data_IF_246028250604
#
_entry.id   IF_246028250604
#
_cell.length_a   1.000
_cell.length_b   1.000
_cell.length_c   1.000
_cell.angle_alpha   90.00
_cell.angle_beta   90.00
_cell.angle_gamma   90.00
#
_symmetry.space_group_name_H-M   'P 1'
#
loop_
_entity.id
_entity.type
_entity.pdbx_description
1 polymer ?
#
# COMPACT_ATOMS: atom_id res chain seq x y z
N UNK A 1 -11.59 30.81 13.20
CA UNK A 1 -10.43 30.75 12.80
C UNK A 1 -10.02 29.88 11.53
N UNK A 2 -9.20 30.23 10.79
CA UNK A 2 -9.15 30.03 9.06
C UNK A 2 -8.22 28.43 10.03
N UNK A 3 -8.50 27.84 9.02
CA UNK A 3 -7.41 25.84 9.39
C UNK A 3 -6.23 26.60 9.21
N UNK A 4 -6.12 27.52 8.08
CA UNK A 4 -4.22 27.57 7.93
C UNK A 4 -3.70 28.56 8.92
N UNK A 5 -4.42 29.16 10.05
CA UNK A 5 -3.93 29.77 11.27
C UNK A 5 -3.98 28.69 12.11
N UNK A 6 -4.31 27.96 12.21
CA UNK A 6 -4.88 26.74 13.14
C UNK A 6 -3.87 25.53 13.00
N UNK A 7 -3.27 25.14 11.95
CA UNK A 7 -2.77 23.81 11.46
C UNK A 7 -1.43 23.95 11.71
N UNK A 8 -0.70 23.52 12.76
CA UNK A 8 0.59 23.25 13.05
C UNK A 8 1.20 22.55 12.46
N UNK A 9 2.31 22.51 11.60
CA UNK A 9 3.11 21.19 10.98
C UNK A 9 4.21 20.18 12.46
N UNK A 10 3.50 19.13 12.65
CA UNK A 10 3.96 18.21 13.75
C UNK A 10 4.58 16.96 13.13
N UNK A 11 5.39 16.28 13.97
CA UNK A 11 5.62 15.24 13.16
C UNK A 11 4.93 14.26 13.82
N UNK A 12 4.59 13.18 12.82
CA UNK A 12 3.02 12.30 13.14
C UNK A 12 3.55 11.38 14.42
N UNK A 13 5.41 10.87 14.98
CA UNK A 13 5.53 10.00 15.88
C UNK A 13 4.64 11.10 17.19
N UNK A 14 4.90 12.07 16.98
CA UNK A 14 4.55 13.22 18.21
C UNK A 14 2.92 13.44 18.85
N UNK A 15 1.84 13.05 17.70
CA UNK A 15 0.59 12.92 17.26
C UNK A 15 0.10 11.85 17.91
N UNK A 16 0.76 10.64 17.49
CA UNK A 16 0.43 9.26 17.58
C UNK A 16 1.17 8.48 18.87
N UNK A 17 2.31 8.86 19.18
CA UNK A 17 2.83 8.31 20.34
C UNK A 17 3.93 7.26 19.91
N UNK A 18 4.17 7.17 18.44
CA UNK A 18 5.00 6.31 17.81
C UNK A 18 5.97 6.79 17.67
N UNK A 19 7.85 5.83 17.67
CA UNK A 19 8.64 5.89 17.52
C UNK A 19 8.66 6.48 15.68
N UNK A 20 9.57 7.52 15.86
CA UNK A 20 9.83 8.44 14.49
C UNK A 20 9.79 7.19 12.99
N UNK A 21 10.32 5.92 13.67
CA UNK A 21 10.81 4.96 12.37
C UNK A 21 9.84 3.72 11.77
N UNK A 22 8.45 3.87 13.09
CA UNK A 22 7.30 3.22 13.11
C UNK A 22 6.52 4.06 12.34
N UNK A 23 6.63 5.47 12.12
CA UNK A 23 5.56 6.29 11.31
C UNK A 23 5.47 5.93 9.29
N UNK A 24 4.47 6.00 8.74
CA UNK A 24 3.92 5.85 7.19
C UNK A 24 3.08 6.52 6.99
N UNK A 25 2.76 8.20 7.31
CA UNK A 25 2.01 9.03 7.13
C UNK A 25 0.88 8.45 6.95
N UNK A 26 -0.16 8.96 5.72
CA UNK A 26 -1.65 7.95 6.08
C UNK A 26 -1.79 6.97 6.61
N UNK A 27 -1.13 5.43 5.97
CA UNK A 27 -1.16 4.45 6.65
C UNK A 27 -1.66 3.93 8.32
N UNK A 28 -0.16 4.98 8.85
CA UNK A 28 -0.42 5.23 10.56
C UNK A 28 -1.38 5.86 11.38
N UNK A 29 -1.70 6.79 10.53
CA UNK A 29 -3.01 7.78 11.00
C UNK A 29 -3.94 6.76 11.96
N UNK A 30 -4.16 7.34 13.09
CA UNK A 30 -5.55 6.47 13.91
C UNK A 30 -6.63 6.32 12.84
N UNK A 31 -7.25 7.09 11.90
CA UNK A 31 -8.19 6.76 11.30
C UNK A 31 -7.87 5.41 10.33
N UNK A 32 -6.77 5.54 9.20
CA UNK A 32 -6.53 4.07 8.59
C UNK A 32 -6.48 2.80 9.56
N UNK A 33 -5.47 3.44 11.01
CA UNK A 33 -5.10 2.17 11.47
C UNK A 33 -6.43 1.28 12.35
N UNK A 34 -7.34 2.72 12.83
CA UNK A 34 -9.04 1.61 12.94
C UNK A 34 -9.60 1.01 12.11
N UNK A 35 -9.48 1.44 10.33
CA UNK A 35 -10.21 0.73 9.25
C UNK A 35 -9.68 -0.23 8.94
N UNK A 36 -8.08 -1.07 9.23
CA UNK A 36 -7.60 -1.66 8.48
C UNK A 36 -6.29 -1.97 9.28
N UNK A 37 -6.13 -1.42 10.70
CA UNK A 37 -5.21 -2.59 11.43
C UNK A 37 -5.66 -3.62 12.61
N UNK A 38 -7.15 -3.40 12.66
CA UNK A 38 -8.22 -4.25 13.35
C UNK A 38 -8.25 -5.40 13.43
N UNK A 39 -8.45 -6.21 12.18
CA UNK A 39 -8.86 -7.29 12.02
C UNK A 39 -7.66 -8.11 10.98
N UNK A 40 -7.17 -9.57 10.90
CA UNK A 40 -6.73 -10.53 10.16
C UNK A 40 -5.60 -10.40 10.44
N UNK A 41 -4.52 -10.44 9.49
CA UNK A 41 -3.40 -10.56 9.34
C UNK A 41 -2.89 -8.77 8.60
N UNK A 42 -3.42 -7.95 8.76
CA UNK A 42 -2.91 -6.32 8.08
C UNK A 42 -2.76 -6.72 6.61
N UNK A 43 -3.40 -7.95 5.93
CA UNK A 43 -3.94 -7.62 4.68
C UNK A 43 -4.67 -6.70 3.82
N UNK A 44 -5.88 -6.10 4.60
CA UNK A 44 -6.75 -5.03 4.38
C UNK A 44 -5.88 -3.68 4.40
N UNK A 45 -4.87 -3.23 5.43
CA UNK A 45 -4.59 -2.55 5.55
C UNK A 45 -3.23 -2.46 4.00
N UNK A 46 -3.03 -3.31 3.30
CA UNK A 46 -2.57 -2.88 2.35
C UNK A 46 -3.04 -3.20 0.91
N UNK A 47 -4.03 -3.60 1.08
CA UNK A 47 -5.23 -3.84 -0.39
C UNK A 47 -6.11 -2.40 -0.47
N UNK A 48 -6.19 -1.54 1.05
CA UNK A 48 -6.47 -0.51 0.76
C UNK A 48 -5.74 0.49 0.58
N UNK A 49 -4.66 0.32 0.65
CA UNK A 49 -3.56 1.15 0.29
C UNK A 49 -3.14 1.44 -0.93
N UNK A 50 -2.89 -0.06 -1.75
CA UNK A 50 -3.24 -0.18 -3.42
C UNK A 50 -4.55 0.66 -3.83
N UNK A 51 -5.54 0.26 -3.66
CA UNK A 51 -6.87 0.87 -3.82
C UNK A 51 -7.38 2.50 -3.38
N UNK A 52 -6.99 3.16 -2.41
CA UNK A 52 -6.61 4.92 -2.40
C UNK A 52 -5.62 4.92 -2.78
N UNK A 53 -4.28 4.38 -2.85
CA UNK A 53 -2.99 5.13 -3.52
C UNK A 53 -2.40 4.93 -4.88
N UNK A 54 -2.28 3.85 -5.19
CA UNK A 54 -2.59 3.17 -6.66
C UNK A 54 -3.34 2.76 -7.29
N UNK A 55 -4.90 2.87 -7.28
CA UNK A 55 -6.25 2.90 -7.74
C UNK A 55 -5.62 2.18 -8.43
N UNK A 56 -5.53 0.65 -8.07
CA UNK A 56 -5.64 -0.84 -8.62
C UNK A 56 -6.07 -1.65 -6.83
N UNK A 57 -6.68 -2.83 -7.31
CA UNK A 57 -7.04 -4.25 -6.47
C UNK A 57 -6.11 -4.93 -6.32
N UNK A 58 -6.03 -5.80 -5.46
CA UNK A 58 -5.27 -7.02 -5.39
C UNK A 58 -5.48 -8.16 -7.06
N UNK A 59 -7.34 -8.13 -7.37
CA UNK A 59 -7.36 -8.51 -8.37
C UNK A 59 -6.85 -8.21 -9.84
N UNK A 60 -6.40 -7.05 -9.95
CA UNK A 60 -5.77 -6.46 -11.25
C UNK A 60 -4.39 -6.70 -11.13
N UNK A 61 -3.74 -7.38 -10.13
CA UNK A 61 -2.50 -7.68 -9.87
C UNK A 61 -2.31 -9.34 -9.46
N UNK A 62 -2.89 -9.68 -10.15
CA UNK A 62 -2.79 -11.27 -9.70
C UNK A 62 -1.82 -11.73 -10.92
N UNK A 63 -0.76 -12.71 -9.97
CA UNK A 63 0.15 -13.36 -10.59
C UNK A 63 0.47 -14.29 -10.02
N UNK A 64 0.48 -15.71 -10.67
CA UNK A 64 0.20 -17.23 -10.42
C UNK A 64 2.25 -17.44 -10.73
N UNK A 65 2.37 -16.95 -11.08
CA UNK A 65 4.33 -16.72 -11.56
C UNK A 65 5.29 -16.52 -10.37
N UNK A 66 4.28 -15.62 -9.63
CA UNK A 66 5.66 -15.54 -8.28
C UNK A 66 5.79 -16.62 -7.68
N UNK A 67 6.60 -16.60 -6.75
CA UNK A 67 7.35 -17.56 -5.81
C UNK A 67 6.10 -17.63 -4.43
N UNK A 68 5.69 -18.98 -4.59
CA UNK A 68 4.54 -19.04 -3.10
C UNK A 68 5.34 -19.11 -1.59
N UNK A 69 6.63 -18.98 -1.88
CA UNK A 69 7.28 -18.99 -0.36
C UNK A 69 7.47 -18.54 0.62
N UNK A 70 6.82 -16.98 0.59
CA UNK A 70 6.50 -16.25 1.58
C UNK A 70 4.85 -16.12 2.31
N UNK A 71 3.79 -17.19 1.37
CA UNK A 71 2.34 -17.44 1.31
C UNK A 71 2.52 -18.33 2.33
N UNK A 72 1.74 -17.49 3.73
CA UNK A 72 1.56 -17.93 5.30
C UNK A 72 0.87 -19.10 5.21
N UNK A 73 0.95 -19.59 6.82
CA UNK A 73 0.12 -20.90 7.30
C UNK A 73 -1.29 -20.81 6.98
N UNK A 74 -1.76 -19.47 7.01
CA UNK A 74 -3.41 -19.25 6.88
C UNK A 74 -4.11 -19.47 6.24
N UNK A 75 -3.41 -19.80 4.96
CA UNK A 75 -3.98 -20.34 3.67
C UNK A 75 -3.74 -21.38 3.36
N UNK A 76 -5.58 -22.23 3.24
CA UNK A 76 -5.30 -23.63 3.36
C UNK A 76 -4.98 -24.24 1.70
N UNK A 77 -4.21 -25.59 2.11
CA UNK A 77 -3.52 -26.25 1.47
C UNK A 77 -3.61 -27.94 1.25
N UNK A 78 -3.33 -28.85 0.24
CA UNK A 78 -3.05 -30.21 0.85
C UNK A 78 -1.92 -30.48 2.06
N UNK A 79 -2.65 -31.49 3.32
CA UNK A 79 -4.18 -32.50 2.94
C UNK A 79 -5.09 -31.74 3.38
N UNK A 80 -4.90 -29.87 4.05
CA UNK A 80 -5.92 -29.89 4.39
C UNK A 80 -6.87 -29.11 3.70
N UNK A 81 -6.84 -28.81 2.51
CA UNK A 81 -7.59 -27.98 1.37
C UNK A 81 -7.02 -28.67 -0.10
N UNK A 82 -7.66 -27.67 -0.73
CA UNK A 82 -7.39 -27.80 -2.44
C UNK A 82 -6.00 -27.46 -2.66
N UNK A 83 -4.79 -27.92 -2.98
CA UNK A 83 -3.65 -27.71 -3.70
C UNK A 83 -3.70 -27.27 -4.85
N UNK A 84 -5.07 -27.19 -5.66
CA UNK A 84 -4.95 -26.78 -7.86
C UNK A 84 -5.90 -25.81 -7.09
N UNK A 85 -6.76 -25.51 -6.02
CA UNK A 85 -7.29 -23.97 -5.70
C UNK A 85 -6.43 -22.54 -5.31
N UNK A 86 -5.31 -23.53 -4.48
CA UNK A 86 -4.36 -23.18 -3.88
C UNK A 86 -3.37 -21.89 -4.89
N UNK A 87 -2.76 -23.05 -6.01
CA UNK A 87 -2.03 -22.77 -7.03
C UNK A 87 -2.50 -22.10 -8.11
N UNK A 88 -4.12 -22.33 -8.51
CA UNK A 88 -4.40 -21.16 -9.43
C UNK A 88 -5.43 -19.88 -9.30
N UNK A 89 -5.38 -20.02 -7.71
CA UNK A 89 -6.62 -18.72 -7.38
C UNK A 89 -5.67 -17.59 -6.38
N UNK A 90 -5.35 -18.90 -5.25
CA UNK A 90 -4.55 -18.06 -4.48
C UNK A 90 -3.82 -17.27 -4.30
N UNK A 91 -2.49 -18.37 -4.66
CA UNK A 91 -1.30 -17.82 -5.21
C UNK A 91 -0.99 -16.44 -6.11
N UNK A 92 -1.86 -16.30 -6.40
CA UNK A 92 -2.33 -14.90 -7.62
C UNK A 92 -1.99 -13.68 -6.69
N UNK A 93 -2.57 -13.53 -5.57
CA UNK A 93 -2.62 -12.47 -4.85
C UNK A 93 -1.77 -12.15 -3.96
N UNK A 94 -1.34 -13.85 -3.04
CA UNK A 94 -1.15 -14.49 -1.90
C UNK A 94 0.50 -13.98 -2.32
N UNK A 95 1.00 -14.72 -2.95
CA UNK A 95 2.37 -14.37 -3.47
C UNK A 95 3.33 -13.00 -3.69
N UNK A 96 2.42 -12.36 -4.02
CA UNK A 96 3.39 -10.86 -4.03
C UNK A 96 3.18 -9.97 -2.99
N UNK A 97 1.54 -10.21 -2.70
CA UNK A 97 1.24 -9.07 -1.37
C UNK A 97 1.33 -10.13 -0.29
N UNK A 98 1.56 -10.73 0.60
CA UNK A 98 2.19 -11.53 2.07
C UNK A 98 3.80 -10.93 2.05
N UNK A 99 4.56 -11.23 0.96
CA UNK A 99 5.88 -10.55 1.22
C UNK A 99 5.52 -9.07 1.91
N UNK A 100 5.01 -8.07 0.79
CA UNK A 100 4.60 -6.74 1.15
C UNK A 100 4.06 -6.32 2.71
N UNK A 101 3.26 -7.35 2.96
CA UNK A 101 2.22 -6.98 4.28
C UNK A 101 3.24 -7.37 5.28
N UNK A 102 3.83 -8.02 4.88
CA UNK A 102 5.16 -8.63 6.24
C UNK A 102 5.72 -6.90 7.06
N UNK A 103 5.65 -6.15 6.26
CA UNK A 103 6.00 -4.42 6.61
C UNK A 103 5.16 -4.23 7.66
N UNK A 104 4.06 -4.70 8.11
CA UNK A 104 2.84 -4.27 9.08
C UNK A 104 3.21 -5.06 10.37
N UNK A 105 4.11 -6.09 10.49
CA UNK A 105 3.87 -7.57 11.18
C UNK A 105 3.81 -6.88 12.73
N UNK A 106 4.67 -5.67 12.72
CA UNK A 106 4.49 -5.05 14.68
C UNK A 106 3.25 -4.33 14.57
N UNK A 107 2.57 -4.51 13.84
CA UNK A 107 1.53 -3.07 14.39
C UNK A 107 0.10 -4.07 13.99
N UNK A 108 -1.02 -3.40 15.22
CA UNK A 108 -2.44 -3.94 15.55
C UNK A 108 -3.04 -2.58 15.92
N UNK A 109 -4.21 -2.96 15.95
CA UNK A 109 -4.95 -1.73 16.62
C UNK A 109 -5.37 -1.84 18.29
N UNK A 110 -5.47 -0.78 19.15
CA UNK A 110 -6.13 -1.54 20.36
C UNK A 110 -7.64 -0.63 20.10
N UNK A 111 -8.84 -1.05 20.08
CA UNK A 111 -9.87 -0.35 19.88
C UNK A 111 -10.68 -0.09 21.14
N UNK A 112 -9.86 -0.49 22.43
CA UNK A 112 -10.28 -0.20 23.61
C UNK A 112 -9.52 1.27 23.60
N UNK A 113 -8.44 1.58 23.89
CA UNK A 113 -7.75 2.81 23.57
C UNK A 113 -8.07 3.63 22.58
N UNK A 114 -8.69 2.67 21.06
CA UNK A 114 -8.69 3.83 20.08
C UNK A 114 -7.08 4.09 19.25
N UNK A 115 -6.49 3.64 18.92
CA UNK A 115 -5.14 4.04 18.75
C UNK A 115 -4.63 3.09 18.00
N UNK A 116 -3.48 3.32 16.67
CA UNK A 116 -2.64 2.34 16.29
C UNK A 116 -1.57 1.64 17.88
N UNK A 117 -1.64 0.58 17.90
CA UNK A 117 -0.14 -0.30 18.88
C UNK A 117 1.01 -1.09 17.79
N UNK A 118 1.88 -0.37 18.19
CA UNK A 118 3.47 -0.73 17.58
C UNK A 118 3.96 -1.46 18.47
N UNK A 119 4.59 -2.75 18.82
CA UNK A 119 5.58 -3.12 19.76
C UNK A 119 6.86 -3.54 18.83
N UNK A 120 8.10 -2.59 18.57
CA UNK A 120 9.04 -3.27 17.89
C UNK A 120 9.65 -4.58 18.35
N UNK A 121 10.11 -5.09 17.07
CA UNK A 121 10.74 -6.50 17.29
C UNK A 121 9.80 -7.68 18.22
N UNK A 122 8.40 -7.21 17.82
CA UNK A 122 7.70 -8.33 18.32
C UNK A 122 6.10 -8.44 17.46
N UNK A 123 6.04 -9.80 16.23
CA UNK A 123 5.18 -10.07 15.30
C UNK A 123 3.89 -10.23 16.41
N UNK A 124 2.85 -9.39 15.88
CA UNK A 124 1.68 -9.48 16.25
C UNK A 124 0.77 -10.57 16.25
N UNK A 125 0.21 -11.40 17.26
CA UNK A 125 -0.16 -12.86 17.43
C UNK A 125 -1.70 -12.70 16.47
N UNK A 126 -1.74 -11.88 16.18
CA UNK A 126 -2.89 -12.21 14.94
C UNK A 126 -2.38 -12.86 13.65
N UNK A 127 -0.54 -12.89 13.59
CA UNK A 127 0.06 -13.53 12.20
C UNK A 127 -0.29 -14.82 12.45
N UNK A 128 -0.87 -15.42 13.71
CA UNK A 128 -0.74 -16.79 13.96
C UNK A 128 -2.04 -17.32 14.02
N UNK A 129 -3.22 -16.48 13.95
CA UNK A 129 -4.57 -17.32 14.65
C UNK A 129 -5.05 -18.64 13.61
N UNK A 130 -4.48 -18.75 12.50
CA UNK A 130 -5.06 -19.78 11.76
C UNK A 130 -3.61 -20.41 10.75
N UNK A 131 -2.32 -20.94 11.92
CA UNK A 131 -1.17 -21.33 12.01
C UNK A 131 -1.36 -22.96 11.26
N UNK A 132 -2.49 -23.45 12.04
CA UNK A 132 -2.63 -25.30 11.77
C UNK A 132 -3.63 -25.17 10.41
N UNK A 133 -3.59 -24.13 9.47
CA UNK A 133 -4.39 -24.45 8.30
C UNK A 133 -3.39 -24.97 7.60
N UNK A 134 -2.16 -24.86 7.59
CA UNK A 134 -0.75 -25.35 6.69
C UNK A 134 0.46 -25.39 7.29
N UNK A 135 0.37 -25.69 8.67
CA UNK A 135 1.62 -26.25 9.00
C UNK A 135 2.80 -25.59 8.33
N UNK A 136 3.38 -25.99 6.65
CA UNK A 136 4.33 -25.99 6.19
C UNK A 136 4.55 -24.94 5.78
N UNK A 137 3.57 -23.87 5.69
CA UNK A 137 3.13 -22.07 5.12
C UNK A 137 4.92 -21.34 5.87
N UNK A 138 4.48 -19.97 5.30
CA UNK A 138 5.57 -19.36 5.74
C UNK A 138 4.93 -18.57 7.30
N UNK A 139 5.75 -18.77 8.27
CA UNK A 139 5.98 -18.07 9.59
C UNK A 139 6.50 -16.85 9.59
N UNK A 140 6.31 -15.65 9.76
CA UNK A 140 6.38 -14.20 9.81
C UNK A 140 7.29 -14.37 10.92
N UNK A 141 8.87 -13.89 10.66
CA UNK A 141 9.48 -13.67 12.18
C UNK A 141 10.02 -12.25 12.51
N UNK A 142 9.82 -11.71 11.50
CA UNK A 142 10.37 -10.07 11.78
C UNK A 142 9.07 -9.28 10.85
N UNK A 143 9.89 -7.78 10.73
CA UNK A 143 8.67 -7.28 9.59
C UNK A 143 9.23 -6.26 7.80
N UNK A 144 10.64 -7.62 7.92
CA UNK A 144 11.24 -7.43 6.90
C UNK A 144 9.95 -7.90 5.40
N UNK A 145 10.12 -7.18 4.63
CA UNK A 145 9.29 -7.29 3.37
C UNK A 145 10.35 -7.54 1.61
N UNK A 146 9.97 -7.82 1.21
CA UNK A 146 9.98 -7.88 -0.09
C UNK A 146 9.40 -7.60 -1.39
N UNK A 147 9.46 -6.98 -2.86
CA UNK A 147 8.78 -6.55 -3.53
C UNK A 147 9.21 -7.80 -4.59
N UNK A 148 8.21 -8.69 -4.82
CA UNK A 148 7.92 -9.83 -6.02
C UNK A 148 7.78 -9.20 -7.12
N UNK A 149 6.81 -8.03 -7.03
CA UNK A 149 6.17 -7.33 -7.80
C UNK A 149 6.78 -6.49 -8.99
N UNK A 150 8.33 -6.43 -8.64
CA UNK A 150 9.16 -5.80 -9.46
C UNK A 150 9.94 -6.40 -10.30
N UNK A 151 9.43 -7.59 -10.54
CA UNK A 151 9.13 -8.61 -11.38
C UNK A 151 7.64 -9.03 -12.54
N UNK A 152 7.96 -9.72 -13.74
CA UNK A 152 6.78 -9.83 -14.00
C UNK A 152 6.11 -9.06 -14.50
N UNK A 153 4.49 -9.26 -14.93
CA UNK A 153 3.27 -8.34 -15.03
C UNK A 153 3.04 -6.97 -14.37
N UNK A 154 3.05 -7.44 -12.89
CA UNK A 154 3.30 -5.90 -12.19
C UNK A 154 5.07 -5.03 -12.21
N UNK A 155 5.41 -5.52 -13.07
CA UNK A 155 6.89 -4.81 -13.24
C UNK A 155 6.60 -3.08 -13.77
N UNK A 156 5.38 -3.44 -14.62
CA UNK A 156 4.52 -2.16 -15.38
C UNK A 156 4.04 -1.21 -14.24
N UNK A 157 3.75 -1.63 -13.22
CA UNK A 157 3.67 -0.48 -12.20
C UNK A 157 4.27 0.83 -12.02
N UNK A 158 5.69 0.33 -12.00
CA UNK A 158 6.59 1.39 -12.61
C UNK A 158 7.57 1.91 -11.28
N UNK A 159 7.94 0.94 -10.81
CA UNK A 159 8.83 0.46 -9.84
C UNK A 159 10.13 1.61 -9.62
N UNK A 160 10.34 2.48 -8.92
CA UNK A 160 11.68 3.17 -8.61
C UNK A 160 12.93 2.24 -8.84
N UNK A 161 13.86 2.20 -9.43
CA UNK A 161 15.05 1.43 -9.69
C UNK A 161 16.28 2.23 -8.81
N UNK A 162 15.93 3.28 -8.10
CA UNK A 162 16.96 3.86 -7.37
C UNK A 162 16.39 3.29 -5.93
N UNK A 163 15.28 3.04 -5.63
CA UNK A 163 14.89 1.90 -4.04
C UNK A 163 15.39 0.54 -4.44
N UNK A 164 15.70 0.07 -2.98
CA UNK A 164 16.02 -1.65 -3.55
C UNK A 164 15.02 -2.69 -3.40
N UNK A 165 14.00 -2.20 -3.52
CA UNK A 165 12.39 -3.14 -3.47
C UNK A 165 12.58 -4.27 -2.59
N UNK A 166 13.13 -3.44 -1.52
CA UNK A 166 12.86 -4.76 -0.36
C UNK A 166 13.19 -3.79 0.87
N UNK A 167 12.87 -3.69 2.54
CA UNK A 167 13.10 -3.53 3.13
C UNK A 167 12.59 -3.65 5.11
N UNK A 168 12.17 -3.11 5.89
CA UNK A 168 11.56 -3.12 7.39
C UNK A 168 10.75 -2.23 7.22
N UNK A 169 9.69 -3.02 7.95
CA UNK A 169 8.60 -1.99 8.73
C UNK A 169 7.54 -0.85 7.68
N UNK A 170 6.70 -0.56 8.08
CA UNK A 170 5.25 0.38 7.27
C UNK A 170 6.33 1.31 6.40
N UNK A 171 7.00 2.34 7.10
CA UNK A 171 7.85 3.57 6.53
C UNK A 171 8.71 3.38 5.48
N UNK A 172 9.50 2.13 5.17
CA UNK A 172 10.14 1.58 4.19
C UNK A 172 9.24 1.36 2.76
N UNK A 173 8.22 0.50 3.34
CA UNK A 173 7.08 -0.30 2.19
C UNK A 173 6.29 1.05 1.76
N UNK A 174 5.99 2.26 2.52
CA UNK A 174 5.86 3.17 2.15
C UNK A 174 6.49 4.19 0.97
N UNK A 175 7.49 4.19 1.18
CA UNK A 175 8.56 4.84 0.23
C UNK A 175 8.59 3.92 -1.08
N UNK A 176 8.58 2.44 -0.90
CA UNK A 176 8.26 1.80 -2.47
C UNK A 176 7.40 2.39 -2.97
N UNK A 177 6.32 2.09 -2.38
CA UNK A 177 4.63 2.09 -3.26
C UNK A 177 4.49 3.83 -3.95
N UNK A 178 4.96 5.28 -2.98
CA UNK A 178 4.61 6.05 -2.82
C UNK A 178 6.05 6.54 -4.17
N UNK A 179 7.36 6.10 -4.55
CA UNK A 179 7.68 6.52 -5.59
C UNK A 179 7.25 5.31 -7.12
N UNK A 180 6.32 4.43 -6.96
CA UNK A 180 5.86 3.83 -8.27
C UNK A 180 5.49 5.13 -9.23
N UNK A 181 5.64 4.74 -10.39
CA UNK A 181 4.79 5.47 -11.28
C UNK A 181 2.84 5.61 -11.33
N UNK A 182 2.62 4.24 -10.76
CA UNK A 182 1.36 3.78 -10.18
C UNK A 182 0.64 4.79 -9.29
N UNK A 183 1.91 4.96 -8.57
CA UNK A 183 1.21 5.93 -7.39
C UNK A 183 0.85 7.55 -8.03
N UNK A 184 1.83 7.46 -8.92
CA UNK A 184 1.96 9.20 -9.28
C UNK A 184 1.00 9.23 -9.88
N UNK A 185 0.39 8.19 -11.02
CA UNK A 185 -0.56 8.17 -12.11
C UNK A 185 -2.10 8.36 -11.40
N UNK A 186 -2.25 7.31 -10.13
CA UNK A 186 -3.44 7.73 -9.42
C UNK A 186 -3.67 8.94 -8.96
N UNK A 187 -2.73 9.08 -8.19
CA UNK A 187 -2.52 11.01 -7.43
C UNK A 187 -3.39 11.88 -8.74
N UNK A 188 -2.70 11.99 -9.96
CA UNK A 188 -3.21 12.68 -11.11
C UNK A 188 -4.32 12.49 -11.73
N UNK A 189 -4.78 11.19 -11.41
CA UNK A 189 -6.46 11.18 -11.79
C UNK A 189 -7.12 11.59 -10.94
N UNK A 190 -7.20 11.37 -9.69
CA UNK A 190 -7.63 12.00 -9.12
C UNK A 190 -7.92 13.48 -8.89
N UNK A 191 -7.15 14.31 -9.12
CA UNK A 191 -6.93 15.49 -9.23
C UNK A 191 -7.39 15.73 -10.60
N UNK A 192 -6.90 15.20 -11.31
CA UNK A 192 -7.81 15.11 -12.74
C UNK A 192 -9.19 15.34 -12.40
N UNK A 193 -9.87 14.43 -11.91
CA UNK A 193 -11.71 14.30 -11.66
C UNK A 193 -11.76 15.25 -11.06
N UNK A 194 -10.90 15.59 -10.09
CA UNK A 194 -11.53 16.63 -8.92
C UNK A 194 -11.92 18.33 -9.58
N UNK A 195 -10.77 18.39 -10.52
CA UNK A 195 -10.45 20.02 -11.45
C UNK A 195 -11.23 19.99 -12.41
N UNK A 196 -11.59 18.90 -13.49
CA UNK A 196 -12.54 18.76 -14.39
C UNK A 196 -13.38 18.28 -14.57
N UNK A 197 -13.91 17.63 -13.28
CA UNK A 197 -15.57 17.42 -13.03
C UNK A 197 -16.01 15.77 -13.76
N UNK A 198 -14.81 15.39 -14.44
CA UNK A 198 -15.00 14.23 -15.19
C UNK A 198 -13.61 13.54 -15.45
N UNK A 199 -14.10 12.13 -16.10
CA UNK A 199 -12.83 11.52 -15.97
C UNK A 199 -11.88 11.45 -17.40
N UNK A 200 -11.03 10.88 -17.80
CA UNK A 200 -10.36 11.14 -18.47
C UNK A 200 -11.41 10.13 -19.75
N UNK A 201 -11.53 10.90 -20.56
CA UNK A 201 -12.53 10.26 -22.05
C UNK A 201 -11.53 10.23 -23.31
N UNK A 202 -10.67 9.82 -23.41
CA UNK A 202 -9.75 10.22 -25.14
C UNK A 202 -8.21 10.39 -24.57
N UNK A 203 -7.77 9.89 -25.78
CA UNK A 203 -5.85 10.30 -25.71
C UNK A 203 -5.29 11.50 -25.69
N UNK A 204 -6.28 12.67 -25.70
CA UNK A 204 -5.28 13.96 -24.89
C UNK A 204 -5.34 13.77 -23.47
N UNK A 205 -6.77 13.07 -23.00
CA UNK A 205 -7.01 13.50 -21.60
C UNK A 205 -5.49 12.60 -20.59
N UNK A 206 -5.72 11.41 -21.02
CA UNK A 206 -4.33 10.42 -20.92
C UNK A 206 -2.97 10.51 -21.16
N UNK A 207 -2.91 11.57 -21.78
CA UNK A 207 -1.59 12.03 -22.33
C UNK A 207 -1.21 13.42 -21.27
N UNK A 208 -1.97 13.68 -21.07
CA UNK A 208 -1.92 15.11 -19.95
C UNK A 208 -2.05 14.61 -18.47
N UNK A 209 -3.02 13.45 -18.14
CA UNK A 209 -2.65 12.47 -17.19
C UNK A 209 -1.36 12.10 -16.62
N UNK A 210 -0.51 11.36 -17.80
CA UNK A 210 1.04 10.79 -18.17
C UNK A 210 2.03 12.13 -18.27
N UNK A 211 1.66 13.46 -18.56
CA UNK A 211 2.59 14.47 -18.04
C UNK A 211 2.37 14.74 -17.03
N UNK A 212 0.90 15.14 -16.17
CA UNK A 212 1.21 15.21 -14.57
C UNK A 212 1.83 14.18 -13.29
N UNK A 213 1.39 13.22 -14.22
CA UNK A 213 2.16 12.01 -13.22
C UNK A 213 3.61 12.10 -13.23
N UNK A 214 4.46 12.79 -14.43
CA UNK A 214 5.72 12.44 -14.44
C UNK A 214 6.16 14.20 -13.90
N UNK A 215 5.41 15.36 -14.11
CA UNK A 215 5.82 16.19 -13.69
C UNK A 215 5.38 16.32 -11.99
N UNK A 216 4.50 15.48 -11.45
CA UNK A 216 4.31 15.32 -9.97
C UNK A 216 5.92 14.69 -9.47
N UNK A 217 6.46 13.25 -10.00
CA UNK A 217 7.43 12.78 -9.21
C UNK A 217 8.38 13.68 -9.52
N UNK A 218 8.93 14.73 -10.70
CA UNK A 218 9.95 15.48 -10.81
C UNK A 218 10.11 16.59 -10.42
N UNK A 219 8.37 16.70 -9.43
CA UNK A 219 8.53 18.33 -8.31
C UNK A 219 8.11 17.77 -7.28
N UNK A 220 8.61 17.06 -6.89
CA UNK A 220 8.89 16.38 -4.72
C UNK A 220 7.81 16.42 -4.43
N UNK A 221 6.59 15.65 -5.81
CA UNK A 221 5.60 15.24 -5.49
C UNK A 221 4.48 16.17 -4.93
N UNK A 222 4.33 17.56 -5.49
CA UNK A 222 3.70 18.61 -5.08
C UNK A 222 2.14 18.42 -5.47
N UNK A 223 1.35 17.96 -4.34
CA UNK A 223 0.13 18.07 -5.30
C UNK A 223 -0.66 19.75 -5.91
N UNK A 224 -0.23 20.08 -4.73
CA UNK A 224 -0.48 21.99 -5.59
C UNK A 224 -0.02 22.13 -6.46
N UNK A 225 1.21 21.40 -7.60
CA UNK A 225 1.44 21.19 -9.10
C UNK A 225 0.52 20.93 -9.47
N UNK A 226 -0.18 19.46 -9.42
CA UNK A 226 -1.21 18.67 -9.93
C UNK A 226 -2.45 19.03 -10.16
N UNK A 227 -2.83 20.31 -9.07
CA UNK A 227 -4.25 20.96 -9.39
C UNK A 227 -4.29 22.26 -9.91
N UNK A 228 -2.66 22.73 -10.36
CA UNK A 228 -2.40 23.62 -11.19
C UNK A 228 -2.68 23.14 -12.61
N UNK A 229 -1.82 22.19 -12.94
CA UNK A 229 -1.72 22.06 -14.03
C UNK A 229 -3.21 21.00 -14.61
N UNK A 230 -3.71 20.77 -13.66
CA UNK A 230 -5.51 19.98 -14.23
C UNK A 230 -6.16 21.02 -14.52
N UNK A 231 -5.82 22.47 -13.64
CA UNK A 231 -6.53 23.44 -14.02
C UNK A 231 -6.31 24.41 -14.89
N UNK A 232 -5.52 24.50 -15.08
CA UNK A 232 -4.90 24.97 -16.77
C UNK A 232 -5.11 24.24 -18.06
N UNK A 233 -4.88 22.60 -17.96
CA UNK A 233 -5.79 22.10 -19.15
C UNK A 233 -7.37 22.04 -19.26
N UNK A 234 -8.08 22.04 -17.86
CA UNK A 234 -9.70 21.71 -18.20
C UNK A 234 -10.54 22.76 -18.08
N UNK A 235 -9.14 24.71 -18.81
CA UNK A 235 -9.76 25.57 -18.94
C UNK A 235 -10.82 25.51 -19.74
N UNK A 236 -12.57 25.87 -19.51
CA UNK A 236 -13.23 26.93 -20.89
C UNK A 236 -13.77 24.88 -21.38
N UNK A 237 -13.54 23.98 -20.60
CA UNK A 237 -14.65 22.84 -20.62
C UNK A 237 -15.53 23.17 -19.70
#
# INVERSE_FOLDING_TARGET
MPLKDALVAAPQSDLNGLPATATAGVITSRQAARAFFIAGTNRAMFRFTLLNHLCLDLEQVKDTSRAADRVRQDIPRSPGGDSRLFLNNCVGCHAGMDPLVQAYAYYDYDEAAGRLLYTPDQVRPKYLINADNFKPGYVTPDDQWDNYWRAGPNALLGWDSALPGSGNGAKSLGVELANSQAFASCQAKKVFKAVCLREPVDSADHAQIAAMSDSFRANNYSLKRLFAESAVYCRGE
#
